data_IF_904118357852
#
_entry.id   IF_904118357852
#
_cell.length_a   1.000
_cell.length_b   1.000
_cell.length_c   1.000
_cell.angle_alpha   90.00
_cell.angle_beta   90.00
_cell.angle_gamma   90.00
#
_symmetry.space_group_name_H-M   'P 1'
#
loop_
_entity.id
_entity.type
_entity.pdbx_description
1 polymer ?
#
# COMPACT_ATOMS: atom_id res chain seq x y z
N UNK A 1 27.10 8.44 15.09
CA UNK A 1 26.65 9.41 16.61
C UNK A 1 25.39 9.01 17.37
N UNK A 2 25.56 8.90 18.56
CA UNK A 2 25.01 8.72 20.01
C UNK A 2 23.68 10.07 19.12
N UNK A 3 22.56 9.25 19.12
CA UNK A 3 21.60 10.48 19.19
C UNK A 3 20.89 10.85 20.49
N UNK A 4 21.12 12.07 20.81
CA UNK A 4 20.31 12.49 22.16
C UNK A 4 19.04 11.94 22.14
N UNK A 5 19.22 11.81 23.41
CA UNK A 5 17.74 11.21 24.15
C UNK A 5 16.85 12.38 23.35
N UNK A 6 15.58 11.62 22.95
CA UNK A 6 14.56 12.89 23.33
C UNK A 6 13.88 13.23 24.44
N UNK A 7 13.82 14.26 25.18
CA UNK A 7 14.15 14.86 26.64
C UNK A 7 12.66 15.47 26.41
N UNK A 8 12.06 15.49 25.68
CA UNK A 8 10.59 15.92 25.05
C UNK A 8 9.78 15.38 25.75
N UNK A 9 8.97 15.73 27.06
CA UNK A 9 7.50 15.40 27.52
C UNK A 9 6.39 15.24 26.20
N UNK A 10 6.44 16.19 25.57
CA UNK A 10 5.19 16.80 24.41
C UNK A 10 5.82 16.85 23.43
N UNK A 11 5.58 15.49 21.95
CA UNK A 11 5.62 15.43 20.92
C UNK A 11 5.03 15.75 19.70
N UNK A 12 5.14 16.89 18.51
CA UNK A 12 4.24 16.80 17.61
C UNK A 12 4.87 15.47 16.63
N UNK A 13 4.64 14.81 16.14
CA UNK A 13 4.67 14.27 14.74
C UNK A 13 4.12 14.68 13.85
N UNK A 14 4.61 15.28 12.58
CA UNK A 14 4.69 15.48 11.29
C UNK A 14 5.00 14.76 10.29
N UNK A 15 3.54 13.94 9.97
CA UNK A 15 3.57 12.92 8.64
C UNK A 15 4.06 13.85 7.04
N UNK A 16 4.36 12.76 6.20
CA UNK A 16 4.27 13.52 4.88
C UNK A 16 3.44 13.84 4.18
N UNK A 17 3.27 15.11 4.02
CA UNK A 17 2.04 15.74 2.83
C UNK A 17 1.10 14.97 2.04
N UNK A 18 2.32 13.88 1.20
CA UNK A 18 1.49 13.17 0.29
C UNK A 18 1.50 12.25 0.32
N UNK A 19 0.40 11.58 1.43
CA UNK A 19 0.85 10.12 2.21
C UNK A 19 -0.86 9.14 1.68
N UNK A 20 -0.44 7.54 1.00
CA UNK A 20 -1.40 6.90 1.01
C UNK A 20 -2.06 6.42 2.16
N UNK A 21 -3.23 5.45 1.55
CA UNK A 21 -4.08 4.69 2.94
C UNK A 21 -3.22 3.93 3.44
N UNK A 22 -2.86 3.29 2.56
CA UNK A 22 -1.59 2.15 3.29
C UNK A 22 -0.60 3.00 4.20
N UNK A 23 -0.03 3.75 3.85
CA UNK A 23 0.62 4.81 4.76
C UNK A 23 0.54 5.14 6.02
N UNK A 24 -0.92 5.78 5.71
CA UNK A 24 -1.85 6.06 6.92
C UNK A 24 -2.31 5.31 7.63
N UNK A 25 -2.24 3.94 7.60
CA UNK A 25 -2.25 3.06 8.60
C UNK A 25 -0.88 2.58 9.25
N UNK A 26 -0.11 2.21 8.19
CA UNK A 26 1.17 2.10 9.62
C UNK A 26 1.53 3.17 10.04
N UNK A 27 2.03 4.36 9.79
CA UNK A 27 2.06 5.75 10.69
C UNK A 27 1.09 5.54 12.02
N UNK A 28 0.01 5.17 11.95
CA UNK A 28 -0.99 5.54 12.88
C UNK A 28 -0.52 4.08 13.54
N UNK A 29 -0.16 3.06 13.24
CA UNK A 29 0.24 1.60 13.62
C UNK A 29 1.51 2.27 15.07
N UNK A 30 2.64 3.30 14.43
CA UNK A 30 2.97 3.25 14.82
C UNK A 30 3.09 3.96 15.87
N UNK A 31 2.18 5.44 15.80
CA UNK A 31 2.28 6.46 16.19
C UNK A 31 1.77 5.60 17.57
N UNK A 32 0.24 4.94 17.54
CA UNK A 32 -0.38 3.85 18.45
C UNK A 32 0.86 3.49 19.39
N UNK A 33 1.63 2.78 18.93
CA UNK A 33 2.65 1.92 19.74
C UNK A 33 3.68 2.83 20.79
N UNK A 34 3.75 4.51 20.23
CA UNK A 34 4.59 5.39 20.77
C UNK A 34 3.76 6.05 22.06
N UNK A 35 2.46 6.02 21.56
CA UNK A 35 1.49 6.60 22.74
C UNK A 35 1.07 5.17 23.70
N UNK A 36 1.06 4.07 23.28
CA UNK A 36 0.92 2.71 24.75
C UNK A 36 1.70 2.74 25.42
N UNK A 37 3.33 2.99 24.97
CA UNK A 37 4.30 2.80 25.34
C UNK A 37 4.73 3.94 26.60
N UNK A 38 3.97 4.85 26.52
CA UNK A 38 4.08 6.44 27.65
C UNK A 38 4.88 6.89 27.70
N UNK A 39 6.50 6.87 26.65
CA UNK A 39 7.14 7.37 26.69
C UNK A 39 7.07 9.25 26.72
N UNK A 40 6.17 9.82 26.16
CA UNK A 40 5.44 10.61 25.79
C UNK A 40 4.25 11.24 26.61
N UNK A 41 4.26 12.14 27.12
CA UNK A 41 3.14 12.41 28.38
C UNK A 41 1.91 13.32 27.22
N UNK A 42 2.04 13.87 25.68
CA UNK A 42 1.23 14.38 25.16
C UNK A 42 1.76 13.97 24.10
N UNK A 43 1.29 13.61 22.89
CA UNK A 43 1.26 13.69 21.38
C UNK A 43 -0.02 14.04 20.50
N UNK A 44 0.94 15.09 19.65
CA UNK A 44 -0.06 15.70 18.55
C UNK A 44 0.41 15.23 17.00
N UNK A 45 -0.43 15.04 16.16
CA UNK A 45 -0.05 14.73 14.86
C UNK A 45 -0.56 15.51 13.83
N UNK A 46 0.58 16.02 13.02
CA UNK A 46 0.08 17.01 11.83
C UNK A 46 0.29 15.91 10.56
N UNK A 47 -0.83 16.02 9.83
CA UNK A 47 -1.28 15.43 8.61
C UNK A 47 -2.50 15.58 7.60
N UNK A 48 -2.24 15.34 6.35
CA UNK A 48 -3.33 15.27 5.43
C UNK A 48 -4.72 14.73 6.11
N UNK A 49 -6.06 15.80 6.20
CA UNK A 49 -7.01 15.31 6.86
C UNK A 49 -7.81 14.25 6.43
N UNK A 50 -7.67 13.95 5.15
CA UNK A 50 -8.29 12.67 4.47
C UNK A 50 -8.69 11.93 5.38
N UNK A 51 -7.81 11.51 6.18
CA UNK A 51 -7.03 10.47 6.44
C UNK A 51 -7.34 10.03 8.35
N UNK A 52 -7.87 11.65 8.79
CA UNK A 52 -8.01 11.83 10.22
C UNK A 52 -9.40 10.48 11.14
N UNK A 53 -10.09 9.79 9.91
CA UNK A 53 -10.62 8.97 10.88
C UNK A 53 -9.98 7.20 10.70
N UNK A 54 -8.96 7.35 9.83
CA UNK A 54 -7.96 6.38 10.58
C UNK A 54 -7.32 6.28 11.61
N UNK A 55 -6.83 7.38 12.01
CA UNK A 55 -6.12 8.05 13.52
C UNK A 55 -6.71 7.55 14.44
N UNK A 56 -8.42 8.40 14.45
CA UNK A 56 -9.17 8.76 15.56
C UNK A 56 -9.58 7.27 15.63
N UNK A 57 -10.31 6.71 14.80
CA UNK A 57 -11.85 6.12 14.48
C UNK A 57 -11.07 4.31 15.22
N UNK A 58 -9.62 4.01 14.54
CA UNK A 58 -9.58 3.00 14.86
C UNK A 58 -8.16 2.68 15.51
N UNK A 59 -7.24 3.81 15.80
CA UNK A 59 -6.36 4.00 16.90
C UNK A 59 -6.25 4.69 18.08
N UNK A 60 -8.07 5.33 18.13
CA UNK A 60 -7.98 6.02 19.07
C UNK A 60 -6.83 7.19 19.07
N UNK A 61 -5.78 7.71 18.46
CA UNK A 61 -5.41 9.17 18.37
C UNK A 61 -6.26 9.86 18.07
N UNK A 62 -5.78 10.96 19.21
CA UNK A 62 -6.14 12.49 19.40
C UNK A 62 -5.75 13.75 18.99
N UNK A 63 -5.61 14.70 19.23
CA UNK A 63 -4.73 16.18 18.86
C UNK A 63 -4.05 15.76 17.19
N UNK A 64 -4.92 15.79 16.84
CA UNK A 64 -5.05 15.31 15.10
C UNK A 64 -5.11 17.17 14.64
N UNK A 65 -4.05 17.46 13.72
CA UNK A 65 -4.24 18.62 13.49
C UNK A 65 -3.65 18.99 11.66
N UNK A 66 -4.17 19.82 11.16
CA UNK A 66 -3.76 20.39 9.70
C UNK A 66 -2.30 20.19 9.10
N UNK A 67 -1.42 19.75 8.10
CA UNK A 67 -0.32 20.20 7.75
C UNK A 67 -0.12 21.80 8.04
N UNK A 68 -0.78 22.85 7.78
CA UNK A 68 -0.42 23.75 8.46
C UNK A 68 -1.08 24.46 9.62
N UNK A 69 0.16 24.41 10.66
CA UNK A 69 -0.51 24.33 11.61
C UNK A 69 -0.17 25.57 12.42
N UNK A 70 -0.93 26.51 13.31
CA UNK A 70 -0.80 28.01 13.49
C UNK A 70 0.86 28.10 15.09
N UNK A 71 0.76 28.36 15.16
CA UNK A 71 2.11 29.34 16.25
C UNK A 71 1.25 28.69 17.46
N UNK A 72 0.08 29.06 17.96
CA UNK A 72 -0.27 28.54 19.41
C UNK A 72 -0.77 26.95 19.49
N UNK A 73 -1.10 26.00 18.55
CA UNK A 73 -0.33 24.52 18.44
C UNK A 73 1.17 24.35 18.60
N UNK A 74 2.08 24.95 17.86
CA UNK A 74 3.27 24.51 18.14
C UNK A 74 3.54 24.68 19.53
N UNK A 75 3.66 26.21 19.86
CA UNK A 75 4.01 26.19 21.28
C UNK A 75 3.40 25.18 22.36
N UNK A 76 2.29 24.19 21.71
CA UNK A 76 1.70 22.74 22.96
C UNK A 76 2.72 22.41 22.85
N UNK A 77 3.84 21.85 22.19
CA UNK A 77 5.12 20.76 21.98
C UNK A 77 6.43 21.13 22.06
N UNK A 78 7.22 20.53 23.00
CA UNK A 78 8.26 20.49 23.21
C UNK A 78 9.75 20.25 21.93
N UNK A 79 9.28 19.10 21.34
CA UNK A 79 9.68 18.67 19.91
C UNK A 79 8.96 18.40 18.84
N UNK A 80 9.39 18.48 17.87
CA UNK A 80 8.61 18.23 16.33
C UNK A 80 9.30 17.18 16.14
N UNK A 81 8.76 15.88 15.76
CA UNK A 81 9.11 14.65 15.13
C UNK A 81 8.64 15.06 13.24
N UNK A 82 9.70 15.26 12.24
CA UNK A 82 9.76 15.16 10.87
C UNK A 82 9.65 13.98 10.33
N UNK A 83 8.62 12.85 10.36
CA UNK A 83 8.92 11.69 9.58
C UNK A 83 9.11 11.40 8.32
N UNK A 84 9.09 12.07 7.37
CA UNK A 84 9.36 12.12 6.14
C UNK A 84 11.49 12.57 5.87
N UNK A 85 11.95 13.25 7.13
CA UNK A 85 13.17 13.57 7.16
C UNK A 85 13.55 12.93 7.61
N UNK A 86 13.46 12.05 8.87
CA UNK A 86 14.05 11.01 9.59
C UNK A 86 14.33 9.99 9.05
N UNK A 87 13.05 9.10 8.30
CA UNK A 87 12.80 8.21 7.83
C UNK A 87 14.02 7.91 6.61
N UNK A 88 13.66 8.89 5.96
CA UNK A 88 14.63 8.79 4.93
C UNK A 88 16.17 9.15 4.77
N UNK A 89 16.15 9.24 6.49
CA UNK A 89 17.63 9.59 6.86
C UNK A 89 18.24 8.27 7.20
N UNK A 90 17.36 7.25 7.79
CA UNK A 90 17.46 5.97 8.28
C UNK A 90 17.70 5.35 7.01
N UNK A 91 16.91 5.25 6.33
CA UNK A 91 16.51 4.79 4.82
C UNK A 91 18.14 4.82 4.13
N UNK A 92 18.12 5.64 4.02
CA UNK A 92 20.05 6.08 3.40
C UNK A 92 21.28 5.47 3.66
N UNK A 93 20.84 5.57 4.89
CA UNK A 93 22.30 5.11 5.82
C UNK A 93 22.51 3.58 6.04
N UNK A 94 21.51 2.68 5.11
CA UNK A 94 21.24 1.24 5.22
C UNK A 94 20.83 0.86 3.88
N UNK A 95 20.60 1.47 2.78
CA UNK A 95 19.91 1.11 1.35
C UNK A 95 18.91 -0.08 1.36
N UNK A 96 18.35 -0.18 2.51
CA UNK A 96 17.29 -1.43 2.70
C UNK A 96 16.28 0.13 2.84
N UNK A 97 14.85 -0.63 2.13
CA UNK A 97 13.74 -0.57 2.25
C UNK A 97 13.09 -1.38 2.98
N UNK A 98 12.37 -0.72 4.60
CA UNK A 98 11.62 -1.84 5.61
C UNK A 98 10.48 -0.98 5.51
N UNK A 99 9.63 -1.82 6.26
CA UNK A 99 8.13 -1.19 6.78
C UNK A 99 8.47 0.02 7.57
N UNK A 100 7.13 0.85 7.56
CA UNK A 100 7.25 2.18 8.05
C UNK A 100 7.07 2.12 9.28
N UNK A 101 6.33 1.24 10.08
CA UNK A 101 5.84 0.68 11.38
C UNK A 101 6.94 0.38 12.08
N UNK A 102 7.74 -0.61 11.41
CA UNK A 102 9.20 -1.62 11.97
C UNK A 102 10.04 -0.43 12.28
N UNK A 103 10.17 0.58 11.53
CA UNK A 103 11.67 2.01 11.35
C UNK A 103 11.34 2.33 12.87
N UNK A 104 9.83 3.24 12.58
CA UNK A 104 9.45 4.03 13.39
C UNK A 104 9.64 3.32 15.14
N UNK A 105 9.56 2.19 15.25
CA UNK A 105 9.40 1.42 16.41
C UNK A 105 10.65 0.90 16.83
N UNK A 106 11.74 1.05 15.78
CA UNK A 106 12.66 0.39 16.32
C UNK A 106 13.59 2.07 16.76
N UNK A 107 13.20 2.94 16.06
CA UNK A 107 13.75 4.41 16.31
C UNK A 107 12.87 4.64 17.67
N UNK A 108 12.32 4.23 17.96
CA UNK A 108 11.91 4.63 19.57
C UNK A 108 12.22 3.58 20.58
N UNK A 109 13.07 2.60 19.86
CA UNK A 109 12.88 1.11 21.07
C UNK A 109 12.12 0.45 21.51
N UNK A 110 10.58 0.73 20.67
CA UNK A 110 9.84 0.06 21.05
C UNK A 110 9.24 -1.48 20.49
N UNK A 111 9.26 -1.80 21.76
CA UNK A 111 8.52 -3.50 21.10
C UNK A 111 7.20 -3.75 21.36
N UNK A 112 6.38 -3.46 20.61
CA UNK A 112 5.12 -3.99 20.05
C UNK A 112 4.46 -4.81 19.20
N UNK A 113 3.40 -5.77 18.72
CA UNK A 113 3.23 -6.15 18.29
C UNK A 113 2.12 -5.13 17.43
N UNK A 114 1.59 -5.55 16.38
CA UNK A 114 0.84 -4.70 15.21
C UNK A 114 -0.84 -4.40 16.15
N UNK A 115 -1.27 -3.63 15.66
CA UNK A 115 -2.60 -3.29 16.39
C UNK A 115 -3.85 -4.09 15.51
N UNK A 116 -4.39 -4.94 15.63
CA UNK A 116 -5.53 -6.08 15.06
C UNK A 116 -6.88 -5.63 15.79
N UNK A 117 -7.74 -5.20 14.70
CA UNK A 117 -8.79 -5.26 14.99
C UNK A 117 -10.01 -6.27 14.84
N UNK A 118 -9.79 -7.43 16.32
CA UNK A 118 -10.61 -8.80 15.40
C UNK A 118 -12.33 -8.94 15.82
N UNK A 119 -12.66 -7.58 16.23
CA UNK A 119 -14.06 -7.65 16.17
C UNK A 119 -14.87 -7.67 15.20
N UNK A 120 -14.07 -7.66 14.17
CA UNK A 120 -14.65 -7.63 12.99
C UNK A 120 -14.36 -9.38 11.62
N UNK A 121 -14.15 -10.13 12.98
CA UNK A 121 -14.13 -11.55 11.84
C UNK A 121 -14.96 -12.20 11.55
N UNK A 122 -16.72 -11.59 12.42
CA UNK A 122 -17.84 -12.87 12.57
C UNK A 122 -18.45 -12.27 11.33
N UNK A 123 -18.00 -11.75 10.65
CA UNK A 123 -19.28 -10.93 9.02
C UNK A 123 -19.16 -12.60 8.27
N UNK A 124 -20.30 -13.24 8.12
CA UNK A 124 -19.96 -14.48 7.12
C UNK A 124 -20.87 -13.73 5.97
N UNK A 125 -20.31 -13.31 5.31
CA UNK A 125 -20.50 -13.84 3.89
C UNK A 125 -19.91 -14.96 3.17
N UNK A 126 -21.24 -15.59 2.54
CA UNK A 126 -21.38 -17.08 2.52
C UNK A 126 -20.32 -16.67 1.07
N UNK A 127 -19.20 -17.66 0.55
CA UNK A 127 -18.31 -18.11 -0.45
C UNK A 127 -18.11 -16.93 -1.32
N UNK A 128 -17.47 -15.24 -0.61
CA UNK A 128 -17.35 -13.92 -1.28
C UNK A 128 -15.66 -14.36 -1.58
N UNK A 129 -15.16 -13.71 -2.62
CA UNK A 129 -13.91 -13.86 -2.97
C UNK A 129 -14.18 -12.26 -3.28
N UNK A 130 -12.92 -11.42 -2.72
CA UNK A 130 -12.87 -10.07 -3.33
C UNK A 130 -11.55 -9.90 -3.28
N UNK A 131 -11.56 -8.89 -4.97
CA UNK A 131 -10.26 -8.99 -5.68
C UNK A 131 -9.90 -7.30 -5.74
N UNK A 132 -8.79 -7.14 -5.20
CA UNK A 132 -8.15 -5.39 -5.07
C UNK A 132 -6.95 -5.34 -6.13
N UNK A 133 -7.89 -5.40 -7.82
CA UNK A 133 -6.25 -5.41 -8.44
C UNK A 133 -5.83 -4.08 -8.53
N UNK A 134 -5.88 -2.87 -8.08
CA UNK A 134 -5.69 -1.44 -7.98
C UNK A 134 -4.67 -0.93 -7.18
N UNK A 135 -3.43 -0.35 -7.51
CA UNK A 135 -2.84 0.29 -7.32
C UNK A 135 -2.57 2.08 -7.97
N UNK A 136 -2.11 2.80 -7.01
CA UNK A 136 -1.88 4.31 -7.97
C UNK A 136 -0.64 4.01 -8.77
N UNK A 137 0.21 2.83 -9.18
CA UNK A 137 1.16 2.74 -10.02
C UNK A 137 0.92 1.54 -10.45
N UNK A 138 0.71 1.44 -12.09
CA UNK A 138 0.95 0.39 -12.89
C UNK A 138 1.88 -1.28 -12.40
N UNK A 139 2.78 -0.48 -12.07
CA UNK A 139 4.10 -2.07 -11.52
C UNK A 139 3.16 -2.42 -10.03
N UNK A 140 2.59 -2.11 -9.79
CA UNK A 140 1.51 -2.50 -8.36
C UNK A 140 0.36 -3.14 -8.87
N UNK A 141 -0.24 -2.68 -9.57
CA UNK A 141 -2.04 -3.06 -10.14
C UNK A 141 -1.71 -4.25 -11.03
N UNK A 142 -2.41 -5.39 -10.83
CA UNK A 142 -2.89 -6.60 -11.39
C UNK A 142 -2.79 -6.22 -12.80
N UNK A 143 -2.48 -7.42 -13.62
CA UNK A 143 -2.36 -7.17 -15.58
C UNK A 143 -3.57 -7.74 -15.58
N UNK A 144 -4.54 -6.91 -16.66
CA UNK A 144 -5.71 -7.56 -16.88
C UNK A 144 -5.78 -8.93 -17.88
N UNK A 145 -5.09 -9.60 -18.16
CA UNK A 145 -4.94 -11.12 -18.07
C UNK A 145 -5.24 -11.81 -17.01
N UNK A 146 -4.43 -11.71 -16.04
CA UNK A 146 -4.19 -11.91 -15.17
C UNK A 146 -5.61 -11.91 -14.45
N UNK A 147 -5.81 -10.88 -13.87
CA UNK A 147 -7.56 -10.15 -13.64
C UNK A 147 -8.41 -11.26 -14.18
N UNK A 148 -8.89 -11.50 -15.51
CA UNK A 148 -9.55 -12.01 -15.99
C UNK A 148 -9.96 -13.19 -16.07
N UNK A 149 -8.67 -14.26 -16.42
CA UNK A 149 -8.21 -15.32 -15.51
C UNK A 149 -8.80 -15.84 -14.45
N UNK A 150 -8.40 -15.05 -13.34
CA UNK A 150 -8.74 -15.51 -12.13
C UNK A 150 -10.22 -15.14 -11.83
N UNK A 151 -11.20 -13.81 -12.67
CA UNK A 151 -12.77 -14.12 -12.51
C UNK A 151 -12.78 -15.40 -13.41
N UNK A 152 -13.03 -15.92 -14.15
CA UNK A 152 -13.21 -16.99 -14.93
C UNK A 152 -13.16 -17.88 -14.03
N UNK A 153 -11.99 -18.23 -13.44
CA UNK A 153 -12.22 -19.54 -12.70
C UNK A 153 -12.58 -19.37 -11.45
N UNK A 154 -12.36 -18.25 -10.61
CA UNK A 154 -13.16 -18.17 -9.32
C UNK A 154 -14.51 -18.55 -9.36
N UNK A 155 -15.61 -17.84 -10.57
CA UNK A 155 -17.01 -17.31 -10.51
C UNK A 155 -17.46 -19.03 -10.86
N UNK A 156 -16.80 -20.14 -10.83
CA UNK A 156 -17.18 -21.10 -10.60
C UNK A 156 -17.36 -22.15 -9.53
N UNK A 157 -17.11 -21.09 -8.25
CA UNK A 157 -17.27 -21.82 -6.83
C UNK A 157 -17.37 -20.87 -6.40
N UNK A 158 -17.08 -19.45 -6.64
CA UNK A 158 -17.84 -18.20 -5.19
C UNK A 158 -18.13 -17.17 -6.04
N UNK A 159 -19.03 -16.21 -5.41
CA UNK A 159 -19.29 -15.13 -5.72
C UNK A 159 -17.95 -14.19 -5.63
N UNK A 160 -17.50 -13.84 -6.98
CA UNK A 160 -16.64 -12.82 -7.20
C UNK A 160 -17.23 -11.07 -6.85
N UNK A 161 -16.42 -10.42 -6.42
CA UNK A 161 -16.47 -8.81 -5.74
C UNK A 161 -14.98 -8.31 -6.44
N UNK A 162 -15.29 -7.15 -7.20
CA UNK A 162 -13.34 -6.65 -8.13
C UNK A 162 -14.12 -5.08 -7.87
N UNK A 163 -13.33 -4.54 -6.95
CA UNK A 163 -12.84 -3.28 -6.51
C UNK A 163 -12.07 -2.83 -6.92
N UNK A 164 -12.74 -1.68 -7.85
CA UNK A 164 -12.32 -0.50 -8.52
C UNK A 164 -12.49 0.89 -7.98
N UNK A 165 -11.66 1.87 -8.56
CA UNK A 165 -11.87 3.36 -7.85
C UNK A 165 -12.26 4.14 -9.42
N UNK A 166 -12.70 4.75 -9.78
CA UNK A 166 -13.87 5.68 -10.81
C UNK A 166 -12.92 6.85 -10.91
N UNK A 167 -12.24 7.59 -10.01
CA UNK A 167 -11.62 8.44 -9.74
C UNK A 167 -10.08 8.03 -10.53
N UNK A 168 -9.56 6.69 -10.58
CA UNK A 168 -8.58 6.72 -10.87
C UNK A 168 -8.54 5.98 -12.54
N UNK A 169 -7.65 6.69 -13.44
CA UNK A 169 -7.18 6.50 -14.67
C UNK A 169 -6.95 5.00 -15.22
N UNK A 170 -6.07 4.16 -14.06
CA UNK A 170 -5.67 2.70 -14.16
C UNK A 170 -6.81 1.90 -13.63
N UNK A 171 -7.94 2.72 -12.65
CA UNK A 171 -9.03 1.72 -12.92
C UNK A 171 -9.95 1.56 -13.29
N UNK A 172 -10.36 2.31 -14.33
CA UNK A 172 -11.11 3.08 -15.39
C UNK A 172 -10.93 2.10 -16.51
N UNK A 173 -9.32 2.03 -16.93
CA UNK A 173 -9.12 1.51 -18.12
C UNK A 173 -9.05 -0.19 -18.09
N UNK A 174 -8.99 -0.62 -16.81
CA UNK A 174 -9.10 -2.01 -16.44
C UNK A 174 -10.90 -2.60 -15.87
N UNK A 175 -11.63 -1.23 -15.56
CA UNK A 175 -12.51 -1.57 -15.63
C UNK A 175 -13.09 -2.19 -17.43
N UNK A 176 -13.35 -0.75 -18.17
CA UNK A 176 -13.39 -1.23 -19.70
C UNK A 176 -12.94 -2.70 -19.89
N UNK A 177 -12.14 -3.45 -19.32
CA UNK A 177 -11.40 -4.59 -20.07
C UNK A 177 -12.19 -5.78 -19.47
N UNK A 178 -12.40 -5.63 -17.75
CA UNK A 178 -12.69 -7.13 -17.13
C UNK A 178 -13.84 -7.16 -17.86
N UNK A 179 -13.72 -9.04 -17.80
CA UNK A 179 -14.89 -9.69 -17.94
C UNK A 179 -16.15 -9.39 -17.08
N UNK A 180 -16.70 -9.04 -16.88
CA UNK A 180 -17.99 -8.12 -16.09
C UNK A 180 -18.86 -9.87 -15.92
N UNK A 181 -18.96 -10.58 -16.63
CA UNK A 181 -19.78 -11.67 -16.25
C UNK A 181 -20.00 -12.21 -15.49
N UNK A 182 -21.03 -12.46 -14.29
CA UNK A 182 -20.88 -13.06 -13.11
C UNK A 182 -20.43 -12.55 -12.28
N UNK A 183 -20.14 -11.24 -12.01
CA UNK A 183 -19.17 -10.16 -10.75
C UNK A 183 -20.01 -9.50 -10.38
N UNK A 184 -19.67 -9.18 -9.35
CA UNK A 184 -20.16 -7.73 -8.14
C UNK A 184 -19.15 -6.97 -8.37
N UNK A 185 -19.44 -5.73 -9.48
CA UNK A 185 -18.58 -4.25 -9.35
C UNK A 185 -18.64 -4.12 -8.38
N UNK A 186 -17.75 -3.57 -7.76
CA UNK A 186 -17.58 -2.57 -6.68
C UNK A 186 -16.98 -0.92 -6.92
N UNK A 187 -17.51 -0.19 -6.37
CA UNK A 187 -16.58 1.08 -6.47
C UNK A 187 -17.40 2.02 -5.66
N UNK A 188 -15.96 2.09 -4.25
CA UNK A 188 -16.77 3.01 -3.06
C UNK A 188 -16.52 4.19 -3.44
N UNK A 189 -17.37 5.03 -3.11
CA UNK A 189 -17.50 6.46 -3.17
C UNK A 189 -16.20 6.96 -2.61
N UNK A 190 -16.18 6.69 -1.35
CA UNK A 190 -15.25 7.30 -0.63
C UNK A 190 -13.95 6.22 0.46
N UNK A 191 -13.21 6.78 0.55
CA UNK A 191 -11.77 5.95 1.57
C UNK A 191 -12.65 5.00 2.99
N UNK A 192 -13.57 5.58 3.70
CA UNK A 192 -14.64 5.60 4.65
C UNK A 192 -15.37 4.48 4.22
N UNK A 193 -16.33 4.17 2.81
CA UNK A 193 -16.69 3.65 2.45
C UNK A 193 -15.97 2.05 2.01
N UNK A 194 -14.68 2.22 1.53
CA UNK A 194 -13.61 1.34 0.84
C UNK A 194 -13.38 0.62 2.08
N UNK A 195 -13.10 1.19 3.24
CA UNK A 195 -12.61 0.69 4.42
C UNK A 195 -13.43 -0.41 5.49
N UNK A 196 -15.04 0.61 5.06
CA UNK A 196 -16.52 0.09 5.49
C UNK A 196 -16.61 -1.47 4.96
N UNK A 197 -16.36 -1.46 3.42
CA UNK A 197 -16.53 -2.67 2.58
C UNK A 197 -15.14 -3.77 3.14
N UNK A 198 -13.92 -3.64 3.04
CA UNK A 198 -13.10 -4.41 3.42
C UNK A 198 -12.92 -4.97 5.40
N UNK A 199 -14.10 -4.17 5.88
CA UNK A 199 -14.00 -4.63 7.15
C UNK A 199 -15.54 -6.33 7.18
N UNK A 200 -15.91 -6.39 5.75
CA UNK A 200 -16.98 -7.04 5.63
C UNK A 200 -16.59 -7.89 4.46
N UNK A 201 -15.33 -8.08 4.21
CA UNK A 201 -14.86 -9.11 3.25
C UNK A 201 -14.67 -10.83 3.82
N UNK A 202 -14.53 -11.55 3.52
CA UNK A 202 -14.22 -13.25 3.72
C UNK A 202 -12.65 -13.54 3.19
N UNK A 203 -12.72 -12.91 2.41
CA UNK A 203 -11.33 -13.60 1.95
C UNK A 203 -11.08 -12.57 0.33
N UNK A 204 -9.56 -11.81 0.85
CA UNK A 204 -9.12 -11.40 -0.19
C UNK A 204 -8.05 -11.77 -1.71
N UNK A 205 -8.06 -10.99 -2.63
CA UNK A 205 -6.86 -10.57 -3.63
C UNK A 205 -6.37 -9.76 -3.36
N UNK A 206 -4.95 -9.37 -2.98
CA UNK A 206 -4.50 -7.85 -2.95
C UNK A 206 -3.09 -7.88 -3.99
N UNK A 207 -3.07 -6.92 -4.70
CA UNK A 207 -1.59 -6.27 -4.91
C UNK A 207 -1.24 -5.17 -4.10
N UNK A 208 -0.34 -4.62 -4.10
CA UNK A 208 0.61 -3.31 -2.94
C UNK A 208 -0.39 -2.64 -3.31
N UNK A 209 -1.00 -2.29 -2.34
CA UNK A 209 -2.28 -1.03 -2.21
C UNK A 209 -3.03 -1.10 -0.94
N UNK A 210 -3.24 0.01 -0.80
CA UNK A 210 -3.81 0.55 0.21
C UNK A 210 -4.91 -0.75 1.06
N UNK A 211 -5.71 -1.14 0.20
CA UNK A 211 -6.60 -2.19 0.74
C UNK A 211 -5.96 -3.40 1.38
N UNK A 212 -4.68 -3.75 1.03
CA UNK A 212 -3.90 -4.74 1.67
C UNK A 212 -3.84 -4.22 3.12
N UNK A 213 -3.66 -2.90 3.79
CA UNK A 213 -2.95 -2.96 5.39
C UNK A 213 -4.59 -2.56 5.72
N UNK A 214 -5.17 -1.85 4.96
CA UNK A 214 -6.90 -2.13 6.10
C UNK A 214 -6.88 -3.11 6.01
N UNK A 215 -6.88 -4.35 4.98
CA UNK A 215 -7.25 -6.13 5.74
C UNK A 215 -6.19 -6.19 6.98
N UNK A 216 -5.06 -6.22 6.72
CA UNK A 216 -4.04 -6.42 7.80
C UNK A 216 -4.89 -5.74 9.06
N UNK A 217 -5.26 -4.58 9.36
CA UNK A 217 -5.91 -4.02 10.84
C UNK A 217 -6.79 -4.94 10.87
N UNK A 218 -7.74 -5.65 10.08
CA UNK A 218 -9.13 -6.05 10.49
C UNK A 218 -8.86 -7.93 10.65
N UNK A 219 -7.45 -8.36 10.38
CA UNK A 219 -7.18 -9.39 10.62
C UNK A 219 -8.32 -10.14 9.75
N UNK A 220 -8.28 -9.91 7.95
CA UNK A 220 -8.81 -10.63 6.97
C UNK A 220 -7.68 -11.47 6.57
N UNK A 221 -8.18 -12.76 6.23
CA UNK A 221 -7.39 -13.57 5.26
C UNK A 221 -7.37 -13.54 3.62
N UNK A 222 -6.17 -13.81 3.37
CA UNK A 222 -6.28 -13.76 1.54
C UNK A 222 -5.14 -13.98 1.35
N UNK A 223 -4.43 -13.68 -0.27
CA UNK A 223 -3.61 -13.59 -0.85
C UNK A 223 -2.67 -12.02 -1.03
N UNK A 224 -1.95 -11.79 -1.42
CA UNK A 224 -0.74 -10.92 -1.84
C UNK A 224 0.22 -11.69 -2.83
N UNK A 225 -0.11 -10.98 -4.33
CA UNK A 225 0.48 -11.46 -4.88
C UNK A 225 1.34 -10.15 -5.51
N UNK A 226 3.02 -10.42 -4.82
CA UNK A 226 3.92 -9.99 -5.10
C UNK A 226 4.11 -9.39 -6.21
N UNK A 227 4.30 -8.07 -6.23
CA UNK A 227 5.27 -7.54 -7.55
C UNK A 227 6.25 -7.04 -7.63
N UNK A 228 6.71 -5.77 -7.01
CA UNK A 228 8.04 -4.68 -7.28
C UNK A 228 8.59 -4.89 -5.66
N UNK A 229 7.38 -4.65 -4.97
CA UNK A 229 7.74 -4.65 -3.35
C UNK A 229 7.67 -6.06 -2.39
N UNK A 230 8.77 -6.55 -1.44
CA UNK A 230 8.92 -7.58 -1.49
C UNK A 230 7.57 -7.64 0.23
N UNK A 231 7.09 -9.17 -0.14
CA UNK A 231 6.19 -9.29 1.23
C UNK A 231 6.46 -9.05 2.25
N UNK A 232 7.85 -9.52 2.68
CA UNK A 232 8.56 -9.31 3.90
C UNK A 232 7.82 -7.36 4.52
N UNK A 233 7.98 -6.81 3.49
CA UNK A 233 8.31 -5.56 4.24
C UNK A 233 6.21 -4.63 4.12
N UNK A 234 5.62 -5.67 3.18
CA UNK A 234 4.16 -5.28 3.11
C UNK A 234 3.61 -5.99 4.27
N UNK A 235 3.94 -7.24 4.60
CA UNK A 235 3.13 -7.93 5.62
C UNK A 235 3.63 -7.74 7.09
N UNK A 236 4.98 -7.29 6.72
CA UNK A 236 5.44 -7.27 8.22
C UNK A 236 5.43 -8.24 9.34
N UNK A 237 5.51 -9.54 9.22
CA UNK A 237 4.82 -11.18 10.15
C UNK A 237 3.61 -11.13 10.23
N UNK A 238 2.58 -10.43 9.59
CA UNK A 238 1.23 -10.94 9.77
C UNK A 238 0.89 -11.91 8.48
N UNK A 239 0.36 -12.93 9.65
CA UNK A 239 0.34 -14.38 8.50
C UNK A 239 -1.10 -14.80 7.91
N UNK A 240 -2.28 -13.83 8.40
CA UNK A 240 -2.95 -14.47 7.57
C UNK A 240 -3.25 -14.12 5.78
N UNK A 241 -2.57 -13.45 5.71
CA UNK A 241 -2.34 -12.89 4.31
C UNK A 241 -1.06 -13.77 3.24
N UNK A 242 -1.32 -14.89 2.69
CA UNK A 242 -0.43 -15.42 2.13
C UNK A 242 0.37 -14.66 0.99
N UNK A 243 1.44 -14.44 1.06
CA UNK A 243 2.12 -14.17 -0.08
C UNK A 243 2.68 -15.02 -1.05
N UNK A 244 2.08 -14.58 -2.48
CA UNK A 244 2.49 -14.91 -3.93
C UNK A 244 3.88 -14.78 -4.26
N UNK A 245 4.86 -14.84 -4.36
CA UNK A 245 6.01 -14.72 -4.40
C UNK A 245 6.34 -14.38 -6.06
N UNK A 246 7.13 -13.78 -7.02
CA UNK A 246 6.71 -13.78 -8.48
C UNK A 246 8.59 -13.24 -8.60
N UNK A 247 9.24 -14.38 -8.15
CA UNK A 247 10.57 -14.61 -8.62
C UNK A 247 11.32 -14.16 -9.81
N UNK A 248 11.32 -13.47 -10.52
CA UNK A 248 11.70 -12.58 -11.97
C UNK A 248 13.16 -12.11 -12.31
N UNK A 249 14.04 -12.54 -12.58
CA UNK A 249 15.27 -12.32 -12.93
C UNK A 249 15.75 -12.36 -14.48
N UNK A 250 16.54 -11.25 -14.33
CA UNK A 250 17.09 -10.91 -16.14
C UNK A 250 18.51 -9.85 -16.01
N UNK A 251 19.08 -9.86 -16.74
CA UNK A 251 20.57 -9.31 -16.66
C UNK A 251 20.05 -7.90 -16.00
N UNK A 252 19.08 -7.08 -16.46
CA UNK A 252 19.09 -5.93 -15.62
C UNK A 252 17.77 -5.37 -14.74
N UNK A 253 17.33 -6.34 -14.53
CA UNK A 253 15.88 -6.42 -13.29
C UNK A 253 16.11 -7.56 -12.66
N UNK A 254 15.41 -7.21 -11.48
CA UNK A 254 15.17 -8.57 -10.33
C UNK A 254 14.05 -7.93 -9.15
N UNK A 255 12.99 -8.91 -9.14
CA UNK A 255 11.96 -8.67 -8.59
C UNK A 255 12.23 -9.72 -7.15
N UNK A 256 11.90 -8.79 -6.01
CA UNK A 256 11.19 -7.22 -5.82
C UNK A 256 12.57 -6.45 -5.70
N UNK A 257 12.27 -5.98 -6.91
CA UNK A 257 13.09 -4.38 -6.99
C UNK A 257 13.31 -3.42 -6.00
N UNK A 258 11.76 -3.57 -5.16
CA UNK A 258 11.55 -2.21 -4.52
C UNK A 258 11.19 -0.80 -4.99
N UNK A 259 10.93 -0.52 -6.63
CA UNK A 259 10.00 0.60 -6.81
C UNK A 259 9.04 0.45 -6.32
N UNK A 260 8.61 1.93 -6.39
CA UNK A 260 7.04 1.78 -5.92
C UNK A 260 6.07 2.52 -7.26
N UNK A 261 6.86 3.01 -8.40
CA UNK A 261 6.08 3.55 -9.47
C UNK A 261 7.46 3.30 -10.64
N UNK A 262 6.53 2.91 -11.97
CA UNK A 262 7.26 3.54 -13.55
C UNK A 262 8.70 4.47 -13.16
N UNK A 263 8.48 5.52 -12.74
CA UNK A 263 9.82 6.31 -12.70
C UNK A 263 10.05 6.56 -10.99
N UNK A 264 11.33 6.89 -11.04
CA UNK A 264 11.83 7.47 -10.04
C UNK A 264 12.20 8.97 -10.04
N UNK A 265 11.96 9.88 -8.49
CA UNK A 265 11.95 10.45 -8.46
C UNK A 265 12.96 12.02 -9.33
N UNK A 266 13.82 10.98 -9.46
CA UNK A 266 15.03 11.49 -10.15
C UNK A 266 14.92 11.17 -11.86
N UNK A 267 13.94 11.04 -12.50
CA UNK A 267 14.06 10.41 -13.92
C UNK A 267 14.70 9.49 -14.33
N UNK A 268 15.71 9.10 -14.08
CA UNK A 268 16.54 8.20 -14.11
C UNK A 268 16.99 6.69 -14.34
N UNK A 269 16.03 6.15 -13.51
CA UNK A 269 15.93 5.19 -13.27
C UNK A 269 14.48 4.65 -12.95
N UNK A 270 13.52 3.71 -13.71
CA UNK A 270 12.69 2.85 -13.42
C UNK A 270 12.79 1.53 -14.38
N UNK A 271 11.47 0.96 -14.53
CA UNK A 271 11.11 -0.30 -14.59
C UNK A 271 11.93 -0.44 -15.74
N UNK A 272 11.30 0.74 -16.73
CA UNK A 272 11.95 0.51 -18.45
C UNK A 272 12.94 0.15 -18.70
N UNK A 273 14.20 1.58 -17.90
CA UNK A 273 15.03 1.62 -18.15
C UNK A 273 15.96 0.54 -17.82
N UNK A 274 15.60 -0.27 -16.73
CA UNK A 274 15.83 -1.28 -16.03
C UNK A 274 16.10 -2.54 -17.02
N UNK A 275 14.88 -2.71 -17.83
CA UNK A 275 15.07 -3.80 -18.61
C UNK A 275 15.17 -3.10 -20.10
N UNK A 276 15.94 -1.68 -20.17
CA UNK A 276 16.40 -1.28 -21.97
C UNK A 276 15.25 -1.68 -23.24
N UNK A 277 14.20 -1.17 -22.60
CA UNK A 277 12.89 -1.35 -23.14
C UNK A 277 12.93 0.17 -24.24
N UNK A 278 11.88 -0.63 -25.55
CA UNK A 278 12.41 0.99 -26.64
C UNK A 278 11.10 2.01 -26.01
N UNK A 279 10.41 1.85 -24.72
CA UNK A 279 9.70 3.17 -24.17
C UNK A 279 10.46 4.23 -23.10
N UNK A 280 11.97 3.47 -22.98
CA UNK A 280 13.49 3.94 -22.60
C UNK A 280 13.78 5.18 -23.84
N UNK A 281 13.19 5.04 -25.24
CA UNK A 281 14.27 6.45 -26.03
C UNK A 281 13.26 7.42 -26.05
N UNK A 282 11.49 7.07 -25.71
CA UNK A 282 10.34 8.41 -25.45
C UNK A 282 10.77 8.71 -23.97
N UNK A 283 11.44 8.59 -23.01
CA UNK A 283 11.65 8.70 -21.63
C UNK A 283 12.83 10.12 -21.66
N UNK A 284 14.16 9.70 -22.72
CA UNK A 284 14.88 10.34 -22.86
C UNK A 284 14.54 12.32 -23.35
N UNK A 285 13.63 11.99 -24.51
CA UNK A 285 13.09 13.13 -25.03
C UNK A 285 11.80 14.29 -23.81
N UNK A 286 11.61 13.89 -22.62
CA UNK A 286 10.63 13.99 -21.98
C UNK A 286 10.90 14.29 -20.57
N UNK A 287 12.26 15.02 -20.17
CA UNK A 287 12.59 15.62 -18.62
C UNK A 287 12.21 16.26 -17.65
N UNK A 288 11.05 16.54 -18.26
CA UNK A 288 9.59 17.68 -18.00
C UNK A 288 9.12 16.84 -17.16
N UNK A 289 8.72 15.52 -16.78
CA UNK A 289 7.48 14.31 -16.59
C UNK A 289 6.94 14.34 -15.11
N UNK A 290 7.12 15.29 -14.37
CA UNK A 290 7.00 15.74 -12.66
C UNK A 290 6.08 16.76 -13.40
N UNK A 291 5.85 17.77 -14.25
CA UNK A 291 4.82 18.60 -14.45
C UNK A 291 3.94 18.65 -15.80
N UNK A 292 3.67 17.29 -16.35
CA UNK A 292 2.80 17.04 -17.68
C UNK A 292 2.38 15.61 -16.81
N UNK A 293 1.33 15.91 -16.15
CA UNK A 293 0.68 14.97 -16.07
C UNK A 293 -0.25 13.92 -17.44
N UNK A 294 -0.46 14.48 -18.57
CA UNK A 294 -0.71 13.70 -20.09
C UNK A 294 0.29 12.39 -20.37
N UNK A 295 1.66 12.64 -20.51
CA UNK A 295 2.77 12.18 -20.55
C UNK A 295 3.14 10.49 -19.38
N UNK A 296 2.71 10.67 -18.12
CA UNK A 296 2.49 9.79 -17.18
C UNK A 296 1.66 8.78 -17.26
N UNK A 297 0.63 9.36 -17.96
CA UNK A 297 -0.82 8.87 -17.81
C UNK A 297 -0.67 8.01 -19.07
N UNK A 298 -0.21 8.41 -20.36
CA UNK A 298 -0.22 7.40 -21.27
C UNK A 298 1.34 5.82 -21.26
N UNK A 299 2.15 6.58 -20.59
CA UNK A 299 2.92 5.45 -19.87
C UNK A 299 2.58 4.49 -19.31
N UNK A 300 2.20 5.23 -18.10
CA UNK A 300 0.97 4.03 -16.94
C UNK A 300 -0.24 3.02 -17.91
N UNK A 301 -0.85 3.28 -18.96
CA UNK A 301 -1.82 2.92 -19.64
C UNK A 301 -0.83 1.82 -20.37
N UNK A 302 -0.14 2.30 -20.99
CA UNK A 302 1.01 1.71 -22.21
C UNK A 302 1.46 0.31 -21.38
N UNK A 303 1.74 0.50 -20.38
CA UNK A 303 2.35 -0.28 -19.64
C UNK A 303 1.45 -1.63 -19.00
N UNK A 304 0.25 -0.87 -18.12
CA UNK A 304 -0.95 -2.02 -17.97
C UNK A 304 -1.46 -3.16 -19.06
N UNK A 305 -1.41 -2.16 -20.22
CA UNK A 305 -1.91 -3.25 -21.38
C UNK A 305 -0.75 -3.71 -22.14
N UNK A 306 0.55 -3.68 -22.13
CA UNK A 306 1.58 -4.63 -22.20
C UNK A 306 2.76 -4.56 -20.78
N UNK A 307 2.63 -5.06 -19.87
CA UNK A 307 3.79 -5.38 -18.88
C UNK A 307 4.74 -5.55 -19.03
N UNK A 308 5.64 -5.31 -18.94
CA UNK A 308 7.12 -5.95 -18.51
C UNK A 308 7.87 -6.66 -17.27
N UNK A 309 8.95 -6.91 -17.34
CA UNK A 309 9.69 -7.86 -16.61
C UNK A 309 8.82 -8.45 -15.70
N UNK A 310 8.63 -8.39 -14.07
CA UNK A 310 8.02 -8.76 -13.44
C UNK A 310 6.69 -9.57 -13.41
N UNK A 311 5.58 -8.37 -14.35
CA UNK A 311 4.47 -8.64 -14.13
C UNK A 311 4.46 -9.62 -15.17
N UNK A 312 4.68 -9.32 -16.18
CA UNK A 312 4.45 -10.18 -17.18
C UNK A 312 4.41 -11.71 -17.25
N UNK A 313 5.22 -12.15 -16.31
CA UNK A 313 5.70 -13.26 -16.05
C UNK A 313 4.95 -13.83 -14.56
N UNK A 314 3.82 -12.90 -14.38
CA UNK A 314 2.91 -13.63 -13.34
C UNK A 314 2.32 -14.88 -13.88
N UNK A 315 2.02 -15.91 -13.33
CA UNK A 315 1.35 -17.49 -13.45
C UNK A 315 0.27 -17.26 -12.73
N UNK A 316 -0.80 -17.23 -13.69
CA UNK A 316 -2.16 -17.30 -12.75
C UNK A 316 -2.01 -18.96 -12.13
N UNK A 317 -1.91 -20.16 -13.07
CA UNK A 317 -2.03 -20.91 -12.13
C UNK A 317 -1.31 -21.34 -10.68
N UNK A 318 -0.19 -20.64 -10.55
CA UNK A 318 0.46 -20.67 -9.33
C UNK A 318 -0.67 -20.03 -8.54
N UNK A 319 -1.23 -19.12 -8.93
CA UNK A 319 -2.09 -17.99 -8.28
C UNK A 319 -3.07 -19.01 -7.85
N UNK A 320 -3.82 -19.73 -8.67
CA UNK A 320 -5.34 -20.44 -8.52
C UNK A 320 -4.86 -21.70 -7.52
N UNK A 321 -3.39 -22.56 -7.66
CA UNK A 321 -3.11 -22.86 -6.94
C UNK A 321 -2.86 -22.70 -5.22
N UNK A 322 -2.45 -21.88 -5.05
CA UNK A 322 -2.74 -21.13 -3.76
C UNK A 322 -3.97 -20.88 -2.98
N UNK A 323 -4.86 -20.22 -3.95
CA UNK A 323 -5.82 -20.07 -3.67
C UNK A 323 -6.84 -21.20 -3.26
N UNK A 324 -6.84 -22.25 -4.01
CA UNK A 324 -7.44 -23.69 -4.05
C UNK A 324 -7.07 -24.05 -2.56
N UNK A 325 -5.57 -24.31 -2.51
CA UNK A 325 -5.04 -24.59 -1.16
C UNK A 325 -5.65 -24.19 0.29
N UNK A 326 -5.39 -22.69 0.45
CA UNK A 326 -5.96 -22.15 1.22
C UNK A 326 -7.42 -21.82 1.60
N UNK A 327 -8.48 -22.43 0.79
CA UNK A 327 -9.52 -22.17 0.79
C UNK A 327 -10.30 -23.19 0.61
N UNK A 328 -9.55 -24.70 0.07
CA UNK A 328 -10.63 -25.52 -0.30
C UNK A 328 -10.05 -27.02 0.73
N UNK A 329 -8.38 -26.63 1.29
CA UNK A 329 -8.18 -27.46 2.28
C UNK A 329 -8.69 -26.88 4.22
#
# INVERSE_FOLDING_TARGET
RNKAPILANKILFCLPPSIGLGDAVEYAQSIKAIKDSKIFDKIGIAFCENYSFIFRDYFNLENLYPHVISKEILQKYQSIFHFTLEIKALQNQKNIRSNIDTEIKKFFKIKSNPHILNKYNNIKKKNTISIFPISNSPLRTMPINILNNLINFLNKYFLVEVYFDKNSEISNHLLERTNKKNIKIKDPISRVELVNEIKKIQYGIFMDSGPLHIAKLFNKKGILIESTVSSKILLNNYNKIISIKNNFSSKYCRSPCGLTDLFNYNGNSGCYNSLRTTLDKNKKNNSIYYLERRGIKNNYLSHIKAPVGCLRTLNVQNILNYIIKDLLL
#
